data_IF_828850887460
#
_entry.id   IF_828850887460
#
_cell.length_a   1.000
_cell.length_b   1.000
_cell.length_c   1.000
_cell.angle_alpha   90.00
_cell.angle_beta   90.00
_cell.angle_gamma   90.00
#
_symmetry.space_group_name_H-M   'P 1'
#
loop_
_entity.id
_entity.type
_entity.pdbx_description
1 polymer ?
#
# COMPACT_ATOMS: atom_id res chain seq x y z
N UNK A 1 -26.45 27.50 4.53
CA UNK A 1 -24.78 26.33 4.47
C UNK A 1 -25.53 24.72 5.25
N UNK A 2 -25.66 23.80 4.56
CA UNK A 2 -25.81 22.13 5.17
C UNK A 2 -24.27 21.60 5.41
N UNK A 3 -24.59 21.71 7.13
CA UNK A 3 -23.06 21.26 7.94
C UNK A 3 -22.56 20.07 7.34
N UNK A 4 -21.30 19.82 7.42
CA UNK A 4 -21.30 18.44 6.68
C UNK A 4 -21.57 17.45 7.74
N UNK A 5 -20.92 15.85 7.78
CA UNK A 5 -21.30 15.34 7.98
C UNK A 5 -20.95 15.01 9.71
N UNK A 6 -19.79 14.93 9.86
CA UNK A 6 -18.59 15.34 10.54
C UNK A 6 -18.97 16.90 12.05
N UNK A 7 -19.52 17.89 11.27
CA UNK A 7 -20.18 18.95 12.45
C UNK A 7 -21.62 18.60 12.63
N UNK A 8 -22.06 17.97 12.06
CA UNK A 8 -23.62 17.02 12.56
C UNK A 8 -23.21 16.13 13.63
N UNK A 9 -22.75 15.58 13.61
CA UNK A 9 -21.95 14.27 14.41
C UNK A 9 -21.33 15.17 15.70
N UNK A 10 -20.83 15.96 15.35
CA UNK A 10 -20.15 16.46 16.61
C UNK A 10 -20.81 17.22 17.49
N UNK A 11 -21.74 17.93 16.91
CA UNK A 11 -22.91 18.27 17.71
C UNK A 11 -24.04 17.74 18.54
N UNK A 12 -23.90 16.37 17.70
CA UNK A 12 -24.66 15.42 18.67
C UNK A 12 -24.70 14.87 19.54
N UNK A 13 -22.94 14.37 19.62
CA UNK A 13 -21.93 14.53 20.59
C UNK A 13 -21.70 15.57 21.71
N UNK A 14 -21.56 16.62 21.63
CA UNK A 14 -21.74 17.74 22.46
C UNK A 14 -22.99 18.03 22.75
N UNK A 15 -23.95 17.74 22.28
CA UNK A 15 -25.31 17.64 23.09
C UNK A 15 -25.47 16.31 23.78
N UNK A 16 -25.27 15.59 23.71
CA UNK A 16 -24.88 13.92 24.39
C UNK A 16 -24.23 14.73 25.52
N UNK A 17 -22.59 14.97 25.61
CA UNK A 17 -22.13 14.93 26.83
C UNK A 17 -22.54 16.22 27.78
N UNK A 18 -23.15 17.26 27.08
CA UNK A 18 -23.93 18.33 27.92
C UNK A 18 -25.19 18.37 28.80
N UNK A 19 -26.07 17.08 27.97
CA UNK A 19 -27.12 16.48 28.78
C UNK A 19 -26.77 15.35 29.61
N UNK A 20 -25.41 14.71 29.81
CA UNK A 20 -24.87 13.87 30.88
C UNK A 20 -24.57 14.97 32.00
N UNK A 21 -23.99 16.43 31.80
CA UNK A 21 -23.09 17.12 32.65
C UNK A 21 -24.27 17.84 33.28
N UNK A 22 -25.85 17.53 32.64
CA UNK A 22 -27.14 18.56 33.19
C UNK A 22 -27.62 17.57 33.75
N UNK A 23 -28.27 15.97 33.91
CA UNK A 23 -28.55 14.92 34.61
C UNK A 23 -27.43 14.99 35.54
N UNK A 24 -26.18 14.88 35.70
CA UNK A 24 -25.36 15.05 37.28
C UNK A 24 -25.03 16.09 37.74
N UNK A 25 -25.43 17.10 37.58
CA UNK A 25 -25.63 18.63 38.09
C UNK A 25 -26.76 18.44 39.09
N UNK A 26 -27.73 18.01 38.64
CA UNK A 26 -29.09 17.78 39.32
C UNK A 26 -28.85 16.69 40.80
N UNK A 27 -27.90 15.95 40.38
CA UNK A 27 -27.95 14.75 41.52
C UNK A 27 -26.92 15.27 42.88
N UNK A 28 -27.87 15.98 43.95
CA UNK A 28 -26.81 16.15 45.15
C UNK A 28 -27.85 15.57 46.10
N UNK A 29 -26.58 15.04 47.51
CA UNK A 29 -26.86 14.76 48.51
C UNK A 29 -25.96 13.26 48.73
N UNK A 30 -26.08 12.53 50.13
CA UNK A 30 -25.06 11.14 50.09
C UNK A 30 -25.92 10.24 49.54
N UNK A 31 -26.83 10.01 48.94
CA UNK A 31 -27.35 8.71 48.22
C UNK A 31 -27.38 9.37 47.04
N UNK A 32 -26.95 10.41 46.13
CA UNK A 32 -26.76 10.85 45.11
C UNK A 32 -25.56 10.43 44.68
N UNK A 33 -24.68 10.58 45.18
CA UNK A 33 -22.84 10.01 45.71
C UNK A 33 -23.06 8.44 45.19
N UNK A 34 -23.69 7.82 46.00
CA UNK A 34 -23.41 6.39 46.05
C UNK A 34 -24.03 5.71 44.13
N UNK A 35 -25.07 6.20 43.74
CA UNK A 35 -25.59 5.60 42.17
C UNK A 35 -24.72 6.19 41.36
N UNK A 36 -23.52 7.39 41.73
CA UNK A 36 -22.63 8.62 40.35
C UNK A 36 -22.24 7.17 39.86
N UNK A 37 -21.39 6.17 39.97
CA UNK A 37 -21.33 4.98 39.04
C UNK A 37 -21.83 4.62 38.19
N UNK A 38 -23.19 4.86 38.54
CA UNK A 38 -24.33 3.69 38.40
C UNK A 38 -24.84 4.53 36.44
N UNK A 39 -25.02 5.74 36.93
CA UNK A 39 -25.00 7.25 36.43
C UNK A 39 -24.05 7.04 35.38
N UNK A 40 -22.69 7.42 35.69
CA UNK A 40 -22.06 7.34 34.80
C UNK A 40 -21.81 6.85 33.42
N UNK A 41 -21.54 5.02 34.17
CA UNK A 41 -21.97 4.48 33.09
C UNK A 41 -22.77 3.96 32.15
N UNK A 42 -23.97 4.39 32.43
CA UNK A 42 -25.06 4.36 31.55
C UNK A 42 -24.96 5.64 30.49
N UNK A 43 -24.41 6.50 30.74
CA UNK A 43 -24.20 7.47 30.31
C UNK A 43 -23.28 7.48 28.67
N UNK A 44 -21.98 7.05 29.74
CA UNK A 44 -20.55 6.69 28.81
C UNK A 44 -21.34 5.73 27.93
N UNK A 45 -21.88 4.72 28.16
CA UNK A 45 -22.39 3.61 27.45
C UNK A 45 -23.20 3.89 26.75
N UNK A 46 -24.35 4.96 26.89
CA UNK A 46 -25.18 5.55 26.11
C UNK A 46 -24.24 6.75 24.73
N UNK A 47 -23.61 7.20 25.49
CA UNK A 47 -22.22 8.07 24.13
C UNK A 47 -21.98 6.75 23.45
N UNK A 48 -21.11 5.69 23.99
CA UNK A 48 -20.72 4.55 22.72
C UNK A 48 -21.91 4.13 21.91
N UNK A 49 -22.98 4.14 22.26
CA UNK A 49 -24.08 3.31 21.38
C UNK A 49 -24.96 4.03 20.36
N UNK A 50 -24.86 5.75 21.10
CA UNK A 50 -25.54 6.73 19.64
C UNK A 50 -24.50 6.73 18.75
N UNK A 51 -22.93 6.46 18.77
CA UNK A 51 -21.79 6.70 18.26
C UNK A 51 -21.99 5.43 17.19
N UNK A 52 -22.80 4.44 17.31
CA UNK A 52 -22.61 3.48 16.60
C UNK A 52 -23.96 3.74 15.45
N UNK A 53 -24.73 4.26 16.13
CA UNK A 53 -26.37 4.30 15.12
C UNK A 53 -26.09 5.51 14.21
N UNK A 54 -25.36 6.29 14.86
CA UNK A 54 -24.68 8.00 14.38
C UNK A 54 -22.72 7.96 13.88
N UNK A 55 -22.92 6.91 13.06
CA UNK A 55 -21.10 7.12 12.40
C UNK A 55 -20.50 8.01 11.89
N UNK A 56 -19.37 8.90 12.40
CA UNK A 56 -18.60 7.80 13.02
C UNK A 56 -18.94 7.43 14.24
N UNK A 57 -18.11 6.25 15.01
CA UNK A 57 -17.89 5.78 16.23
C UNK A 57 -17.01 6.49 17.21
N UNK A 58 -17.59 6.24 18.46
CA UNK A 58 -16.68 7.36 19.53
C UNK A 58 -15.21 7.31 19.14
N UNK A 59 -14.95 5.88 18.94
CA UNK A 59 -13.38 5.24 19.41
C UNK A 59 -13.00 5.51 17.65
N UNK A 60 -13.79 5.28 16.86
CA UNK A 60 -13.15 5.40 15.16
C UNK A 60 -12.80 7.30 15.83
N UNK A 61 -13.37 8.59 16.30
CA UNK A 61 -13.59 9.50 16.25
C UNK A 61 -12.08 9.74 17.10
N UNK A 62 -11.77 9.50 18.08
CA UNK A 62 -10.26 9.62 18.74
C UNK A 62 -9.30 9.29 18.05
N UNK A 63 -9.67 7.80 16.64
CA UNK A 63 -8.51 7.22 16.13
C UNK A 63 -8.37 8.54 15.38
N UNK A 64 -9.33 8.87 14.40
CA UNK A 64 -9.15 10.11 13.35
C UNK A 64 -8.12 10.94 14.02
N UNK A 65 -8.25 11.57 15.13
CA UNK A 65 -7.14 12.73 15.87
C UNK A 65 -5.93 12.34 15.61
N UNK A 66 -5.44 11.06 15.74
CA UNK A 66 -3.76 10.67 15.63
C UNK A 66 -3.77 10.49 14.11
N UNK A 67 -4.45 9.69 13.12
CA UNK A 67 -4.70 9.37 12.31
C UNK A 67 -6.06 9.60 11.36
N UNK A 68 -6.11 10.99 10.12
CA UNK A 68 -6.64 11.24 10.22
C UNK A 68 -7.52 10.30 8.85
N UNK A 69 -7.11 10.09 8.23
CA UNK A 69 -6.84 9.27 7.02
C UNK A 69 -7.11 7.15 7.41
N UNK A 70 -7.77 6.89 8.38
CA UNK A 70 -8.11 5.73 8.70
C UNK A 70 -8.63 4.36 7.47
N UNK A 71 -7.94 3.37 7.20
CA UNK A 71 -8.18 2.32 6.35
C UNK A 71 -9.87 1.45 6.90
N UNK A 72 -10.31 1.29 5.56
CA UNK A 72 -11.93 0.71 6.20
C UNK A 72 -12.02 -0.49 7.13
N UNK A 73 -10.62 -1.01 7.00
CA UNK A 73 -10.42 -2.44 8.28
C UNK A 73 -10.41 -1.60 9.62
N UNK A 74 -10.06 -0.63 9.66
CA UNK A 74 -9.70 -0.20 10.95
C UNK A 74 -11.15 1.04 11.44
N UNK A 75 -11.51 1.29 10.78
CA UNK A 75 -13.13 1.93 10.91
C UNK A 75 -14.25 0.57 11.54
N UNK A 76 -13.79 -0.30 10.49
CA UNK A 76 -14.45 -1.67 10.93
C UNK A 76 -13.99 -2.38 12.22
N UNK A 77 -13.06 -2.15 12.32
CA UNK A 77 -12.23 -2.37 13.70
C UNK A 77 -12.63 -1.40 15.13
N UNK A 78 -12.75 -0.33 14.58
CA UNK A 78 -13.21 1.15 15.94
C UNK A 78 -14.31 0.65 16.42
N UNK A 79 -15.80 0.34 15.62
CA UNK A 79 -16.95 -0.11 15.50
C UNK A 79 -16.88 -0.85 16.56
N UNK A 80 -16.62 -2.50 16.10
CA UNK A 80 -16.22 -3.39 17.08
C UNK A 80 -15.83 -3.26 18.78
N UNK A 81 -14.69 -2.51 18.82
CA UNK A 81 -14.17 -2.16 19.94
C UNK A 81 -15.22 -1.02 20.67
N UNK A 82 -15.82 0.15 20.23
CA UNK A 82 -16.98 0.88 20.40
C UNK A 82 -18.32 0.08 20.92
N UNK A 83 -18.61 -1.25 20.27
CA UNK A 83 -19.05 -2.20 20.78
C UNK A 83 -18.85 -2.88 22.05
N UNK A 84 -18.09 -3.24 22.18
CA UNK A 84 -17.38 -3.54 23.48
C UNK A 84 -17.16 -2.66 24.37
N UNK A 85 -16.85 -1.29 24.43
CA UNK A 85 -17.47 -0.39 25.58
C UNK A 85 -19.12 0.09 25.66
N UNK A 86 -19.72 -0.10 24.79
CA UNK A 86 -21.04 -0.32 25.17
C UNK A 86 -21.67 -1.66 26.39
N UNK A 87 -21.51 -2.79 25.80
CA UNK A 87 -21.41 -4.14 27.05
C UNK A 87 -21.07 -4.16 27.84
N UNK A 88 -19.72 -3.28 27.95
CA UNK A 88 -18.72 -3.21 29.43
C UNK A 88 -19.53 -2.07 30.12
N UNK A 89 -19.86 -0.95 29.56
CA UNK A 89 -20.39 0.38 30.37
C UNK A 89 -21.85 -0.53 31.25
N UNK A 90 -22.71 -1.42 30.53
CA UNK A 90 -23.83 -1.50 31.06
C UNK A 90 -23.41 -2.77 31.64
N UNK A 91 -22.78 -3.62 31.65
CA UNK A 91 -22.58 -4.69 32.61
C UNK A 91 -22.09 -3.58 33.74
N UNK A 92 -21.23 -2.95 34.04
CA UNK A 92 -20.60 -2.18 35.23
C UNK A 92 -21.46 -1.25 35.52
N UNK A 93 -22.73 -0.56 34.93
CA UNK A 93 -23.94 -0.20 35.34
C UNK A 93 -24.45 -0.69 36.58
N UNK A 94 -24.82 -2.20 36.11
CA UNK A 94 -26.16 -3.32 36.53
C UNK A 94 -25.01 -3.59 38.19
N UNK A 95 -23.43 -4.35 37.77
CA UNK A 95 -22.55 -4.31 38.84
C UNK A 95 -22.48 -2.95 40.01
N UNK A 96 -22.30 -2.21 39.47
CA UNK A 96 -22.07 -0.80 40.59
C UNK A 96 -23.61 -0.59 40.83
N UNK A 97 -24.67 -0.75 40.47
CA UNK A 97 -26.03 -0.93 41.01
C UNK A 97 -26.38 -2.02 42.06
N UNK A 98 -25.88 -2.96 41.60
CA UNK A 98 -26.04 -4.43 43.11
C UNK A 98 -25.00 -4.03 44.03
N UNK A 99 -23.95 -3.44 44.18
CA UNK A 99 -23.10 -2.46 45.29
C UNK A 99 -23.97 -1.51 45.81
N UNK A 100 -24.49 -0.55 44.88
CA UNK A 100 -25.47 0.25 46.33
C UNK A 100 -26.24 -0.39 46.75
N UNK A 101 -26.95 -1.77 46.38
CA UNK A 101 -27.91 -1.47 46.79
C UNK A 101 -28.12 -2.93 48.01
N UNK A 102 -26.36 -3.83 47.41
CA UNK A 102 -26.22 -4.04 49.14
C UNK A 102 -26.23 -3.67 50.45
N UNK A 103 -26.08 -2.22 50.56
CA UNK A 103 -25.63 -1.57 51.51
C UNK A 103 -24.56 -1.50 52.23
N UNK A 104 -23.62 -2.21 51.78
CA UNK A 104 -22.16 -2.13 52.05
C UNK A 104 -21.75 -1.23 51.41
N UNK A 105 -20.91 -0.71 52.43
CA UNK A 105 -20.24 0.84 51.70
C UNK A 105 -18.36 -0.08 51.44
N UNK A 106 -18.24 -1.34 51.86
CA UNK A 106 -16.79 -1.80 51.69
C UNK A 106 -17.06 -1.95 50.63
N UNK A 107 -17.75 -2.68 49.88
CA UNK A 107 -17.71 -3.51 48.72
C UNK A 107 -18.12 -2.76 47.73
N UNK A 108 -19.43 -1.36 47.81
CA UNK A 108 -19.19 -0.38 47.01
C UNK A 108 -17.92 0.19 47.02
N UNK A 109 -17.23 0.93 47.83
CA UNK A 109 -15.99 1.34 47.40
C UNK A 109 -14.76 0.88 46.90
N UNK A 110 -14.96 -0.88 47.16
CA UNK A 110 -13.79 -1.57 46.35
C UNK A 110 -13.99 -1.50 44.95
N UNK A 111 -15.15 -2.28 45.16
CA UNK A 111 -16.03 -2.19 43.50
C UNK A 111 -15.61 -1.02 42.48
N UNK A 112 -16.29 0.19 42.71
CA UNK A 112 -16.66 1.88 42.30
C UNK A 112 -15.44 2.37 42.18
N UNK A 113 -14.69 2.10 43.44
CA UNK A 113 -13.20 3.36 43.43
C UNK A 113 -12.08 1.90 43.01
N UNK A 114 -11.98 0.66 42.89
CA UNK A 114 -10.65 -0.41 42.34
C UNK A 114 -10.71 -0.98 41.26
N UNK A 115 -11.94 -2.14 41.29
CA UNK A 115 -12.14 -2.83 40.53
C UNK A 115 -12.64 -2.34 39.16
N UNK A 116 -13.43 -1.13 39.09
CA UNK A 116 -13.92 -0.93 37.79
C UNK A 116 -13.12 -0.27 37.10
N UNK A 117 -12.21 0.57 37.74
CA UNK A 117 -10.70 1.53 37.17
C UNK A 117 -10.20 0.29 36.62
N UNK A 118 -9.92 -0.29 37.29
CA UNK A 118 -8.54 -1.32 37.26
C UNK A 118 -9.60 -2.04 35.70
N UNK A 119 -10.51 -2.65 35.55
CA UNK A 119 -11.13 -3.18 34.39
C UNK A 119 -11.20 -2.15 32.85
N UNK A 120 -11.47 -1.25 33.32
CA UNK A 120 -11.55 -0.28 32.50
C UNK A 120 -9.99 0.24 31.59
N UNK A 121 -9.10 0.69 32.65
CA UNK A 121 -8.26 0.34 32.54
C UNK A 121 -7.09 -1.11 31.74
N UNK A 122 -7.62 -1.95 31.42
CA UNK A 122 -7.25 -3.18 31.33
C UNK A 122 -7.96 -2.76 29.63
N UNK A 123 -9.18 -2.55 29.63
CA UNK A 123 -9.94 -2.46 28.31
C UNK A 123 -8.98 -1.07 27.47
N UNK A 124 -8.80 -0.01 27.96
CA UNK A 124 -8.02 1.09 27.33
C UNK A 124 -7.00 0.42 26.86
N UNK A 125 -5.58 -0.30 27.54
CA UNK A 125 -4.75 -0.57 27.03
C UNK A 125 -4.70 -1.47 26.12
N UNK A 126 -5.97 -2.75 26.56
CA UNK A 126 -5.93 -3.95 25.53
C UNK A 126 -6.33 -3.08 24.67
N UNK A 127 -6.74 -2.15 23.79
CA UNK A 127 -7.57 -1.77 22.79
C UNK A 127 -5.89 -1.02 22.19
N UNK A 128 -4.75 -0.43 23.29
CA UNK A 128 -4.22 0.46 22.43
C UNK A 128 -2.99 -0.80 22.19
N UNK A 129 -2.72 -1.84 22.71
CA UNK A 129 -1.80 -2.90 22.91
C UNK A 129 -2.18 -3.42 21.31
N UNK A 130 -3.66 -4.14 21.29
CA UNK A 130 -3.79 -4.54 20.00
C UNK A 130 -4.05 -3.66 18.75
N UNK A 131 -4.02 -2.80 18.83
CA UNK A 131 -4.24 -1.69 17.58
C UNK A 131 -2.22 -1.80 16.93
N UNK A 132 -1.55 -1.43 18.16
CA UNK A 132 -0.10 -1.03 17.84
C UNK A 132 0.09 -3.01 17.09
N UNK A 133 -0.15 -3.94 17.92
CA UNK A 133 -0.17 -5.51 17.02
C UNK A 133 -0.88 -5.48 15.44
N UNK A 134 -2.00 -5.20 15.45
CA UNK A 134 -2.66 -5.23 14.63
C UNK A 134 -1.99 -4.50 13.26
N UNK A 135 -2.32 -3.23 13.41
CA UNK A 135 -1.07 -2.48 12.62
C UNK A 135 0.28 -3.08 11.91
N UNK A 136 1.35 -3.42 13.05
CA UNK A 136 2.40 -4.24 12.81
C UNK A 136 1.84 -6.18 11.70
N UNK A 137 0.83 -6.60 11.96
CA UNK A 137 0.35 -7.60 11.61
C UNK A 137 0.10 -6.93 10.15
N UNK A 138 -1.02 -6.30 9.74
CA UNK A 138 -1.54 -5.69 8.72
C UNK A 138 -0.03 -5.43 7.96
N UNK A 139 0.57 -4.65 8.46
CA UNK A 139 2.08 -4.15 7.54
C UNK A 139 2.61 -5.38 7.20
N UNK A 140 2.64 -6.75 7.51
CA UNK A 140 3.39 -7.81 7.63
C UNK A 140 2.88 -8.69 6.48
N UNK A 141 1.48 -8.36 6.56
CA UNK A 141 0.57 -8.99 5.60
C UNK A 141 0.48 -8.79 4.18
N UNK A 142 0.66 -7.24 4.07
CA UNK A 142 0.77 -6.53 3.06
C UNK A 142 2.07 -6.88 2.38
N UNK A 143 2.85 -7.09 3.15
CA UNK A 143 4.38 -7.47 2.37
C UNK A 143 4.84 -8.43 1.96
N UNK A 144 4.11 -9.85 2.70
CA UNK A 144 4.73 -10.76 2.28
C UNK A 144 3.51 -11.43 1.05
N UNK A 145 2.96 -10.69 -0.05
CA UNK A 145 2.15 -11.05 -0.80
C UNK A 145 2.82 -10.30 -2.03
N UNK A 146 3.82 -9.51 -2.15
CA UNK A 146 4.57 -8.79 -3.18
C UNK A 146 5.62 -9.59 -4.09
N UNK A 147 5.61 -10.12 -5.31
CA UNK A 147 6.40 -10.65 -6.20
C UNK A 147 7.90 -10.14 -6.05
N UNK A 148 8.94 -10.23 -5.73
CA UNK A 148 10.51 -9.84 -6.07
C UNK A 148 10.51 -9.43 -7.75
N UNK A 149 11.20 -8.27 -8.24
CA UNK A 149 11.65 -8.15 -9.34
C UNK A 149 12.11 -9.08 -10.38
N UNK A 150 13.10 -10.07 -9.90
CA UNK A 150 13.35 -11.20 -10.32
C UNK A 150 12.59 -12.04 -10.43
N UNK A 151 11.82 -12.14 -10.17
CA UNK A 151 10.53 -13.19 -10.09
C UNK A 151 9.44 -12.85 -10.61
N UNK A 152 9.50 -11.49 -11.33
CA UNK A 152 8.22 -11.16 -12.11
C UNK A 152 8.14 -12.23 -13.28
N UNK A 153 8.87 -12.22 -14.18
CA UNK A 153 8.52 -13.30 -15.33
C UNK A 153 7.84 -14.49 -14.98
N UNK A 154 7.61 -15.31 -13.79
CA UNK A 154 6.91 -16.00 -13.27
C UNK A 154 5.72 -16.30 -13.29
N UNK A 155 5.02 -14.72 -12.92
CA UNK A 155 3.60 -14.83 -12.78
C UNK A 155 3.46 -14.98 -13.60
N UNK A 156 1.81 -15.32 -13.76
CA UNK A 156 1.07 -16.54 -14.58
C UNK A 156 0.34 -15.43 -15.69
N UNK A 157 -0.19 -15.50 -16.82
CA UNK A 157 -0.63 -14.69 -17.95
C UNK A 157 -2.27 -13.93 -17.31
N UNK A 158 -2.58 -14.33 -16.68
CA UNK A 158 -3.80 -14.29 -15.92
C UNK A 158 -3.59 -12.74 -14.51
N UNK A 159 -2.48 -13.10 -13.88
CA UNK A 159 -1.85 -12.00 -13.00
C UNK A 159 -1.23 -10.83 -13.81
N UNK A 160 -1.00 -10.77 -14.91
CA UNK A 160 -0.06 -9.52 -16.10
C UNK A 160 -1.82 -9.32 -16.79
N UNK A 161 -2.20 -9.91 -17.15
CA UNK A 161 -3.94 -9.61 -17.57
C UNK A 161 -4.66 -8.69 -16.57
N UNK A 162 -4.48 -8.96 -15.15
CA UNK A 162 -4.98 -8.18 -14.20
C UNK A 162 -3.93 -6.69 -13.95
N UNK A 163 -2.98 -6.63 -14.84
CA UNK A 163 -2.13 -5.59 -13.70
C UNK A 163 -2.28 -4.42 -15.26
N UNK A 164 -2.41 -5.06 -16.59
CA UNK A 164 -2.41 -4.08 -17.66
C UNK A 164 -3.70 -3.53 -17.93
N UNK A 165 -4.49 -4.33 -17.86
CA UNK A 165 -5.89 -3.85 -18.40
C UNK A 165 -6.34 -3.45 -20.00
N UNK A 166 -4.98 -3.59 -20.95
CA UNK A 166 -5.03 -3.57 -22.36
C UNK A 166 -5.38 -4.49 -22.59
N UNK A 167 -6.22 -4.95 -24.12
CA UNK A 167 -6.26 -5.75 -24.72
C UNK A 167 -5.26 -6.59 -25.71
N UNK A 168 -4.33 -5.36 -25.85
CA UNK A 168 -3.31 -5.54 -26.36
C UNK A 168 -2.29 -6.74 -27.05
N UNK A 169 -2.12 -7.79 -27.59
CA UNK A 169 -1.50 -9.09 -28.24
C UNK A 169 -0.63 -9.16 -26.89
N UNK A 170 0.60 -7.88 -27.01
CA UNK A 170 1.77 -8.16 -25.94
C UNK A 170 0.91 -8.24 -24.32
N UNK A 171 0.07 -7.33 -23.92
CA UNK A 171 -0.84 -7.44 -22.90
C UNK A 171 -1.27 -8.86 -22.26
N UNK A 172 -1.91 -9.29 -23.21
CA UNK A 172 -2.66 -10.38 -23.21
C UNK A 172 -1.94 -11.46 -22.88
N UNK A 173 -0.99 -11.85 -23.71
CA UNK A 173 0.43 -12.47 -24.02
C UNK A 173 1.79 -12.79 -23.35
N UNK A 174 1.83 -11.88 -22.26
CA UNK A 174 3.26 -11.21 -21.64
C UNK A 174 3.55 -12.52 -21.59
N UNK A 175 3.93 -13.36 -20.88
CA UNK A 175 4.72 -14.07 -20.43
C UNK A 175 5.66 -14.71 -21.50
N UNK A 176 4.71 -15.12 -23.03
CA UNK A 176 4.98 -16.11 -23.89
C UNK A 176 5.77 -14.81 -25.05
N UNK A 177 5.55 -13.29 -24.76
CA UNK A 177 5.99 -12.96 -25.37
C UNK A 177 7.51 -12.19 -24.62
N UNK A 178 7.68 -12.38 -23.41
CA UNK A 178 8.74 -12.07 -22.52
C UNK A 178 9.78 -13.28 -23.21
N UNK A 179 9.35 -14.37 -23.00
CA UNK A 179 10.17 -15.52 -23.45
C UNK A 179 10.57 -15.31 -25.33
N UNK A 180 9.47 -15.27 -26.07
CA UNK A 180 9.72 -14.57 -27.61
C UNK A 180 10.85 -13.69 -27.35
N UNK A 181 11.04 -12.75 -27.12
CA UNK A 181 12.18 -11.30 -26.83
C UNK A 181 13.38 -11.87 -26.24
N UNK A 182 13.28 -12.75 -24.96
CA UNK A 182 14.63 -13.04 -24.52
C UNK A 182 15.33 -14.09 -25.14
N UNK A 183 14.39 -14.99 -26.58
CA UNK A 183 15.49 -15.66 -27.29
C UNK A 183 16.37 -14.90 -28.12
N UNK A 184 15.19 -13.98 -28.76
CA UNK A 184 15.95 -13.05 -29.79
C UNK A 184 17.15 -12.29 -29.25
N UNK A 185 16.86 -11.33 -28.42
CA UNK A 185 17.91 -11.31 -27.15
C UNK A 185 19.32 -12.18 -26.94
N UNK A 186 19.19 -13.45 -26.66
CA UNK A 186 19.85 -14.54 -26.61
C UNK A 186 20.58 -14.88 -27.88
N UNK A 187 20.14 -14.67 -28.52
CA UNK A 187 20.96 -14.77 -30.17
C UNK A 187 21.57 -13.97 -30.68
N UNK A 188 21.45 -13.06 -30.32
CA UNK A 188 23.06 -11.68 -30.26
C UNK A 188 23.76 -11.77 -29.54
N UNK A 189 24.98 -11.80 -30.00
CA UNK A 189 26.26 -11.80 -29.65
C UNK A 189 26.87 -9.95 -28.63
N UNK A 190 25.82 -9.20 -28.95
CA UNK A 190 25.75 -8.02 -28.48
C UNK A 190 25.86 -8.40 -26.90
N UNK A 191 26.46 -7.33 -26.00
CA UNK A 191 26.76 -7.62 -24.31
C UNK A 191 25.36 -6.42 -23.64
N UNK A 192 25.36 -5.30 -24.34
CA UNK A 192 24.90 -4.02 -23.45
C UNK A 192 23.60 -3.74 -24.73
N UNK A 193 22.51 -3.31 -24.21
CA UNK A 193 21.66 -3.59 -24.43
C UNK A 193 20.58 -1.88 -24.06
N UNK A 194 20.47 -1.34 -25.30
CA UNK A 194 19.38 0.02 -24.85
C UNK A 194 18.18 -0.30 -25.18
N UNK A 195 17.55 -0.18 -24.08
CA UNK A 195 15.85 0.12 -23.97
C UNK A 195 15.64 1.13 -24.32
N UNK A 196 14.86 1.39 -25.08
CA UNK A 196 14.33 3.13 -25.51
C UNK A 196 12.78 2.78 -26.18
N UNK A 197 11.61 2.93 -25.14
CA UNK A 197 10.07 1.94 -25.45
C UNK A 197 9.47 3.75 -24.67
N UNK A 198 8.65 4.08 -25.41
CA UNK A 198 7.69 5.03 -24.84
C UNK A 198 6.19 4.02 -24.25
N UNK A 199 6.46 3.03 -24.88
CA UNK A 199 4.74 1.76 -24.37
C UNK A 199 5.78 1.48 -23.10
N UNK A 200 4.65 1.33 -21.74
CA UNK A 200 5.16 0.65 -20.72
C UNK A 200 5.56 -1.03 -20.70
N UNK A 201 4.26 -1.49 -21.12
CA UNK A 201 4.34 -3.18 -21.50
C UNK A 201 5.27 -3.65 -22.08
N UNK A 202 5.72 -2.71 -23.81
CA UNK A 202 6.68 -3.19 -23.81
C UNK A 202 8.40 -2.73 -23.83
N UNK A 203 8.36 -1.89 -22.96
CA UNK A 203 9.37 -1.36 -21.93
C UNK A 203 9.98 -2.35 -20.79
N UNK A 204 8.63 -2.75 -20.18
CA UNK A 204 9.16 -3.81 -18.93
C UNK A 204 8.92 -5.11 -19.48
N UNK A 205 8.70 -6.03 -20.41
CA UNK A 205 9.40 -6.65 -21.07
C UNK A 205 10.46 -6.76 -21.77
N UNK A 206 11.06 -5.55 -22.53
CA UNK A 206 12.15 -5.36 -22.49
C UNK A 206 13.22 -5.55 -21.53
N UNK A 207 13.05 -5.08 -20.40
CA UNK A 207 13.26 -4.69 -19.21
C UNK A 207 13.72 -6.48 -18.46
N UNK A 208 12.73 -6.97 -18.90
CA UNK A 208 12.79 -8.88 -18.21
C UNK A 208 13.46 -9.47 -18.78
N UNK A 209 13.18 -9.98 -20.16
CA UNK A 209 14.31 -10.67 -21.47
C UNK A 209 15.59 -9.68 -21.74
N UNK A 210 15.96 -9.27 -21.51
CA UNK A 210 17.23 -8.46 -21.20
C UNK A 210 18.07 -9.14 -19.84
N UNK A 211 17.26 -8.63 -18.93
CA UNK A 211 18.36 -9.43 -17.75
C UNK A 211 18.07 -10.61 -17.72
N UNK A 212 17.01 -11.18 -18.17
CA UNK A 212 16.81 -12.70 -18.64
C UNK A 212 18.12 -13.43 -19.41
N UNK A 213 18.41 -12.40 -20.27
CA UNK A 213 19.13 -13.49 -21.28
C UNK A 213 20.73 -12.84 -20.73
N UNK A 214 20.49 -12.36 -19.60
CA UNK A 214 22.39 -12.61 -18.95
C UNK A 214 23.14 -11.17 -19.30
N UNK A 215 22.15 -10.30 -20.30
CA UNK A 215 22.92 -8.92 -20.64
C UNK A 215 22.55 -8.10 -20.00
N UNK A 216 23.68 -6.91 -20.03
CA UNK A 216 23.48 -5.67 -19.30
C UNK A 216 22.60 -4.77 -19.79
N UNK A 217 21.34 -4.06 -18.83
CA UNK A 217 20.24 -3.57 -19.54
C UNK A 217 20.71 -2.12 -19.52
N UNK A 218 20.97 -1.04 -20.51
CA UNK A 218 21.13 0.61 -20.34
C UNK A 218 20.12 1.11 -21.12
N UNK A 219 19.85 2.03 -20.07
CA UNK A 219 18.70 2.98 -20.14
C UNK A 219 19.37 4.67 -20.05
N UNK A 220 19.12 5.40 -21.66
CA UNK A 220 19.34 6.41 -21.45
C UNK A 220 18.54 7.17 -20.65
N UNK A 221 18.80 8.55 -20.88
CA UNK A 221 18.34 9.96 -19.85
C UNK A 221 17.34 10.35 -20.54
N UNK A 222 17.31 10.17 -22.46
CA UNK A 222 16.30 10.90 -23.20
C UNK A 222 16.31 9.99 -24.68
N UNK A 223 15.71 9.73 -25.34
CA UNK A 223 15.51 9.30 -26.60
C UNK A 223 15.91 10.10 -27.86
N UNK A 224 16.58 11.63 -27.36
CA UNK A 224 16.94 12.05 -28.60
C UNK A 224 18.25 11.71 -29.30
N UNK A 225 17.96 11.48 -30.82
CA UNK A 225 18.70 10.87 -31.66
C UNK A 225 20.36 11.41 -31.23
N UNK A 226 20.42 12.64 -30.99
CA UNK A 226 21.96 13.37 -30.79
C UNK A 226 22.94 12.34 -29.58
N UNK A 227 21.95 12.56 -28.62
CA UNK A 227 22.99 11.61 -27.18
C UNK A 227 22.28 10.15 -27.44
N UNK A 228 21.40 9.85 -27.91
CA UNK A 228 21.73 8.39 -28.75
C UNK A 228 23.10 7.94 -29.34
N UNK A 229 23.51 8.74 -30.32
CA UNK A 229 24.21 8.72 -31.27
C UNK A 229 25.53 8.35 -30.37
N UNK A 230 25.84 10.03 -29.43
CA UNK A 230 27.39 9.68 -28.49
C UNK A 230 27.05 8.00 -27.40
N UNK A 231 26.53 7.79 -27.26
CA UNK A 231 26.30 6.87 -26.30
C UNK A 231 26.64 5.56 -26.99
N UNK A 232 25.51 4.81 -27.93
CA UNK A 232 26.00 4.12 -28.94
C UNK A 232 27.02 3.78 -29.28
N UNK A 233 27.55 2.45 -29.27
CA UNK A 233 29.00 2.15 -29.72
C UNK A 233 28.29 0.51 -30.97
N UNK A 234 29.08 0.35 -32.17
CA UNK A 234 28.86 -0.73 -33.24
C UNK A 234 28.52 -2.11 -32.60
N UNK A 235 28.98 -2.21 -31.02
CA UNK A 235 28.59 -3.80 -30.56
C UNK A 235 27.30 -3.46 -29.33
N UNK A 236 26.66 -2.41 -29.42
CA UNK A 236 25.29 -2.68 -28.83
C UNK A 236 24.23 -2.88 -29.65
N UNK A 237 23.17 -3.16 -29.07
CA UNK A 237 21.85 -3.88 -29.13
C UNK A 237 20.72 -2.30 -29.09
N UNK A 238 19.87 -2.49 -29.89
CA UNK A 238 18.43 -1.53 -29.28
C UNK A 238 17.76 -2.24 -29.20
N UNK A 239 16.91 -2.05 -28.35
CA UNK A 239 15.41 -2.73 -28.38
C UNK A 239 14.11 -1.42 -28.33
N UNK A 240 13.69 -1.39 -29.08
CA UNK A 240 12.81 0.02 -29.43
C UNK A 240 11.30 -0.50 -30.27
N UNK A 241 10.35 0.25 -30.23
CA UNK A 241 9.34 0.50 -30.68
C UNK A 241 9.27 1.24 -31.53
N UNK A 242 10.25 2.42 -31.60
CA UNK A 242 10.56 3.53 -32.54
C UNK A 242 11.32 2.88 -33.98
N UNK A 243 10.65 3.26 -35.25
CA UNK A 243 11.09 3.01 -36.19
C UNK A 243 12.47 3.53 -36.83
N UNK A 244 12.33 5.40 -36.42
CA UNK A 244 13.26 5.99 -36.66
C UNK A 244 14.59 5.46 -35.92
N UNK A 245 14.67 4.79 -34.90
CA UNK A 245 15.94 4.25 -34.44
C UNK A 245 16.78 3.12 -35.25
N UNK A 246 15.90 2.74 -36.58
CA UNK A 246 16.56 1.45 -37.23
C UNK A 246 17.23 2.30 -38.14
N UNK A 247 17.84 3.85 -38.10
CA UNK A 247 18.86 4.07 -39.17
C UNK A 247 20.17 4.39 -38.03
N UNK A 248 19.89 3.96 -37.08
CA UNK A 248 21.29 4.00 -36.38
C UNK A 248 21.91 2.70 -36.43
N UNK A 249 23.86 2.64 -36.93
CA UNK A 249 24.52 2.07 -37.51
C UNK A 249 24.78 0.63 -36.22
N UNK A 250 23.73 0.18 -35.67
CA UNK A 250 23.74 -0.80 -34.59
C UNK A 250 22.56 -1.67 -34.77
N UNK A 251 22.87 -3.05 -34.44
CA UNK A 251 21.68 -4.09 -34.22
C UNK A 251 20.36 -3.68 -33.76
N UNK A 252 19.03 -3.86 -34.12
CA UNK A 252 17.84 -3.29 -33.70
C UNK A 252 17.14 -4.51 -33.66
N UNK A 253 16.31 -4.74 -32.67
CA UNK A 253 14.65 -5.48 -32.52
C UNK A 253 13.73 -4.16 -32.18
N UNK A 254 12.88 -4.75 -33.47
CA UNK A 254 11.95 -4.30 -32.84
C UNK A 254 10.36 -4.37 -32.06
N UNK A 255 10.15 -3.97 -30.73
CA UNK A 255 9.52 -4.55 -30.13
C UNK A 255 8.10 -5.06 -30.27
N UNK A 256 7.73 -4.00 -31.06
CA UNK A 256 6.04 -4.18 -31.63
C UNK A 256 5.66 -4.96 -32.62
N UNK A 257 7.24 -5.98 -33.08
CA UNK A 257 7.13 -7.03 -34.11
C UNK A 257 7.23 -8.09 -33.60
N UNK A 258 7.46 -8.32 -32.30
CA UNK A 258 7.73 -9.26 -31.81
C UNK A 258 6.30 -10.51 -31.67
N UNK A 259 6.32 -11.44 -31.94
CA UNK A 259 4.99 -12.61 -31.80
C UNK A 259 5.48 -13.13 -30.64
N UNK A 260 4.38 -13.29 -29.73
CA UNK A 260 4.72 -14.01 -28.72
C UNK A 260 4.60 -15.57 -29.46
N UNK A 261 5.31 -16.60 -28.32
CA UNK A 261 5.44 -18.08 -28.71
C UNK A 261 4.02 -18.47 -28.23
N UNK A 262 3.65 -19.80 -29.13
CA UNK A 262 2.49 -20.66 -28.44
C UNK A 262 2.63 -21.29 -27.49
N UNK A 263 4.20 -22.09 -27.56
CA UNK A 263 4.58 -22.93 -26.52
C UNK A 263 6.11 -22.06 -26.12
N UNK A 264 6.23 -22.03 -24.36
CA UNK A 264 7.12 -21.98 -24.06
C UNK A 264 7.71 -22.85 -23.04
N UNK A 265 8.84 -22.57 -22.22
CA UNK A 265 9.79 -23.66 -21.48
C UNK A 265 9.40 -22.30 -20.17
N UNK A 266 9.03 -22.88 -19.06
CA UNK A 266 9.41 -21.36 -17.85
C UNK A 266 10.79 -20.98 -17.72
N UNK A 267 10.70 -19.36 -18.25
CA UNK A 267 11.47 -18.64 -18.02
C UNK A 267 12.94 -18.94 -16.85
N UNK A 268 13.75 -18.84 -17.68
CA UNK A 268 14.92 -18.84 -16.73
C UNK A 268 15.17 -17.74 -15.47
N UNK A 269 15.60 -18.33 -14.37
CA UNK A 269 15.54 -17.21 -13.12
C UNK A 269 16.20 -16.04 -13.26
N UNK A 270 16.40 -14.56 -12.97
CA UNK A 270 17.51 -13.79 -13.16
C UNK A 270 17.65 -13.83 -11.77
N UNK A 271 19.33 -13.73 -11.86
CA UNK A 271 20.21 -13.54 -10.10
C UNK A 271 19.96 -12.20 -10.21
N UNK A 272 19.16 -11.39 -9.15
CA UNK A 272 19.08 -10.30 -9.17
C UNK A 272 20.66 -9.34 -8.20
N UNK A 273 21.76 -10.61 -7.95
CA UNK A 273 22.69 -9.37 -7.81
C UNK A 273 24.01 -9.19 -9.34
N UNK A 274 23.61 -10.36 -9.71
CA UNK A 274 24.32 -10.28 -11.44
C UNK A 274 24.00 -9.56 -12.08
N UNK A 275 22.39 -9.53 -12.50
CA UNK A 275 21.83 -8.24 -13.66
C UNK A 275 21.94 -7.42 -13.28
N UNK A 276 23.04 -6.40 -14.23
CA UNK A 276 23.49 -5.12 -14.36
C UNK A 276 22.67 -4.36 -15.31
N UNK A 277 22.31 -3.15 -14.58
CA UNK A 277 22.05 -1.82 -15.00
C UNK A 277 22.55 -0.83 -15.22
N UNK A 278 22.52 -0.06 -16.51
CA UNK A 278 23.56 1.56 -16.66
C UNK A 278 22.07 2.42 -16.78
N UNK A 279 22.25 3.72 -15.82
CA UNK A 279 21.40 4.62 -16.21
C UNK A 279 22.21 5.79 -16.53
N UNK A 280 22.01 6.35 -17.68
CA UNK A 280 22.48 7.61 -17.72
C UNK A 280 22.07 8.84 -17.68
N UNK A 281 22.58 9.41 -16.77
CA UNK A 281 22.36 11.02 -16.00
C UNK A 281 22.47 12.09 -16.81
N UNK A 282 21.47 13.12 -16.73
CA UNK A 282 21.60 14.46 -18.19
C UNK A 282 23.13 15.26 -17.70
N UNK A 283 23.76 15.10 -16.58
CA UNK A 283 24.51 15.61 -16.20
C UNK A 283 24.85 17.38 -16.24
N UNK A 284 25.00 17.88 -15.16
CA UNK A 284 25.12 19.22 -14.94
C UNK A 284 25.96 19.70 -16.04
N UNK A 285 27.11 18.83 -16.30
CA UNK A 285 28.18 19.38 -17.07
C UNK A 285 28.29 18.76 -18.88
N UNK A 286 27.12 19.02 -19.10
CA UNK A 286 26.51 18.29 -20.20
C UNK A 286 27.16 17.03 -21.04
N UNK A 287 27.98 15.93 -20.37
CA UNK A 287 28.19 14.73 -20.63
C UNK A 287 27.38 13.76 -20.10
N UNK A 288 26.76 12.93 -20.19
CA UNK A 288 25.74 11.76 -19.76
C UNK A 288 26.97 11.00 -19.41
N UNK A 289 26.71 11.01 -17.97
CA UNK A 289 27.51 9.60 -16.99
C UNK A 289 26.84 8.42 -16.84
N UNK A 290 27.41 7.59 -16.93
CA UNK A 290 26.86 6.05 -16.47
C UNK A 290 26.79 6.21 -14.87
N UNK A 291 25.71 5.39 -14.35
CA UNK A 291 25.40 4.99 -13.26
C UNK A 291 25.20 3.32 -13.54
N UNK A 292 25.77 2.65 -12.52
CA UNK A 292 25.45 1.13 -12.76
C UNK A 292 25.30 0.48 -11.77
N UNK A 293 24.15 0.17 -11.23
CA UNK A 293 23.17 -0.48 -10.88
C UNK A 293 23.40 -2.02 -11.32
N UNK A 294 22.57 -3.00 -9.99
CA UNK A 294 22.28 -4.39 -10.30
C UNK A 294 20.49 -4.20 -9.60
N UNK A 295 19.67 -5.33 -10.12
CA UNK A 295 18.60 -5.53 -10.30
C UNK A 295 18.10 -5.54 -8.40
N UNK A 296 19.24 -6.41 -7.34
CA UNK A 296 18.60 -6.21 -6.22
C UNK A 296 18.59 -5.27 -5.61
N UNK A 297 19.56 -4.08 -5.96
CA UNK A 297 19.86 -2.68 -5.65
C UNK A 297 17.95 -2.07 -6.00
N UNK A 298 17.90 -2.04 -7.16
CA UNK A 298 16.50 -1.76 -7.70
C UNK A 298 15.14 -2.72 -7.12
N UNK A 299 15.41 -3.93 -6.70
CA UNK A 299 14.85 -4.67 -5.54
C UNK A 299 14.41 -3.97 -4.09
N UNK A 300 15.77 -3.82 -3.75
CA UNK A 300 15.40 -2.82 -1.91
C UNK A 300 14.96 -1.70 -1.84
N UNK A 301 15.11 -0.67 -3.38
CA UNK A 301 14.37 0.58 -3.10
C UNK A 301 12.86 0.29 -3.46
N UNK A 302 12.44 -0.70 -4.16
CA UNK A 302 10.84 -1.01 -4.81
C UNK A 302 10.25 -1.21 -3.43
N UNK A 303 11.44 -2.36 -2.62
CA UNK A 303 10.63 -3.16 -1.10
C UNK A 303 10.72 -1.60 0.11
N UNK A 304 12.09 -0.90 0.04
CA UNK A 304 11.37 0.22 1.15
C UNK A 304 9.94 1.25 0.71
N UNK A 305 9.77 1.42 -0.65
CA UNK A 305 8.83 2.47 -1.25
C UNK A 305 7.66 1.46 -0.57
N UNK A 306 7.76 0.01 -0.88
CA UNK A 306 6.51 -0.75 -0.67
C UNK A 306 5.94 -0.47 1.34
N UNK A 307 7.67 -0.24 1.88
CA UNK A 307 7.21 0.19 3.69
C UNK A 307 6.63 0.93 3.71
N UNK A 308 7.37 2.39 3.07
CA UNK A 308 7.10 3.71 3.76
C UNK A 308 5.66 4.03 2.70
N UNK A 309 5.37 3.88 1.87
CA UNK A 309 4.00 3.68 0.85
C UNK A 309 3.09 2.28 0.60
N UNK A 310 2.64 1.75 1.48
CA UNK A 310 2.16 0.07 1.08
C UNK A 310 1.40 0.21 0.02
N UNK A 311 1.56 -0.06 -0.71
CA UNK A 311 0.43 -0.41 -2.30
C UNK A 311 -0.34 -1.56 -1.79
N UNK A 312 -1.74 -1.41 -1.99
CA UNK A 312 -3.06 -2.40 -1.32
C UNK A 312 -3.90 -2.15 -2.93
N UNK A 313 -3.79 -2.54 -4.04
CA UNK A 313 -4.25 -2.58 -5.12
C UNK A 313 -5.26 -3.40 -5.06
N UNK A 314 -6.50 -3.08 -5.83
CA UNK A 314 -7.98 -3.39 -6.19
C UNK A 314 -8.14 -3.34 -7.75
N UNK A 315 -9.24 -4.33 -7.88
CA UNK A 315 -9.27 -4.16 -9.55
C UNK A 315 -9.80 -2.42 -9.79
N UNK A 316 -10.58 -1.92 -8.99
CA UNK A 316 -10.54 -0.12 -9.23
C UNK A 316 -9.10 0.44 -8.96
N UNK A 317 -7.90 0.15 -8.96
CA UNK A 317 -6.61 1.28 -7.88
C UNK A 317 -6.27 1.25 -10.10
N UNK A 318 -6.45 2.77 -10.38
CA UNK A 318 -5.36 3.31 -11.29
C UNK A 318 -3.94 3.89 -11.10
N UNK A 319 -3.22 3.77 -11.57
CA UNK A 319 -1.89 4.38 -11.64
C UNK A 319 -1.60 5.40 -12.30
N UNK A 320 -1.17 6.77 -11.65
CA UNK A 320 -0.58 7.67 -12.53
C UNK A 320 -0.06 8.23 -12.66
N UNK A 321 1.24 8.51 -13.96
CA UNK A 321 2.46 9.07 -13.18
C UNK A 321 2.62 10.65 -14.48
N UNK A 322 3.44 11.04 -14.23
CA UNK A 322 3.67 12.69 -14.80
C UNK A 322 5.22 12.24 -15.08
N UNK A 323 5.42 11.79 -14.22
CA UNK A 323 7.28 11.80 -14.71
C UNK A 323 7.56 10.27 -15.33
N UNK A 324 7.95 10.38 -16.78
CA UNK A 324 8.31 9.09 -17.72
C UNK A 324 8.66 7.89 -17.20
N UNK A 325 8.64 6.43 -17.35
CA UNK A 325 9.19 5.82 -16.96
C UNK A 325 11.08 4.98 -17.18
N UNK A 326 11.04 5.57 -18.36
CA UNK A 326 12.68 5.51 -18.90
C UNK A 326 13.32 6.32 -17.25
N UNK A 327 12.53 7.27 -16.65
CA UNK A 327 13.57 8.28 -15.51
C UNK A 327 13.32 7.51 -14.40
N UNK A 328 14.35 7.50 -13.53
CA UNK A 328 14.49 6.39 -12.55
C UNK A 328 13.65 6.31 -11.50
N UNK A 329 12.79 7.40 -10.80
CA UNK A 329 11.67 7.75 -10.51
C UNK A 329 10.34 7.27 -10.64
N UNK A 330 10.22 7.63 -12.39
CA UNK A 330 9.05 6.79 -13.05
C UNK A 330 9.28 5.72 -13.23
N UNK A 331 10.33 4.89 -13.28
CA UNK A 331 10.63 3.52 -13.38
C UNK A 331 10.20 2.48 -11.98
N UNK A 332 10.50 3.56 -10.89
CA UNK A 332 10.92 2.68 -9.81
C UNK A 332 9.19 3.08 -9.35
N UNK A 333 8.24 3.71 -8.98
CA UNK A 333 7.10 4.74 -8.64
C UNK A 333 6.21 3.84 -10.06
N UNK A 334 6.30 4.22 -11.13
CA UNK A 334 5.03 3.91 -11.88
C UNK A 334 5.26 2.86 -12.26
N UNK A 335 5.95 1.60 -12.75
CA UNK A 335 6.15 0.65 -13.62
C UNK A 335 6.45 -0.69 -12.63
N UNK A 336 8.22 -0.46 -11.79
CA UNK A 336 8.31 -1.92 -11.26
C UNK A 336 7.64 -2.02 -10.08
N UNK A 337 7.25 -0.98 -9.18
CA UNK A 337 6.37 -0.77 -7.85
C UNK A 337 5.53 -1.32 -7.99
N UNK A 338 4.76 -0.87 -8.58
CA UNK A 338 2.96 -1.65 -8.92
C UNK A 338 2.90 -3.04 -9.73
N UNK A 339 4.22 -3.28 -10.80
CA UNK A 339 4.24 -4.58 -11.49
C UNK A 339 4.07 -5.83 -10.11
N UNK A 340 4.84 -5.44 -8.90
CA UNK A 340 5.11 -6.42 -8.15
C UNK A 340 4.02 -7.02 -7.31
N UNK A 341 2.73 -5.92 -7.45
CA UNK A 341 1.71 -6.39 -6.75
C UNK A 341 1.25 -7.46 -7.08
N UNK A 342 0.39 -8.50 -6.01
CA UNK A 342 -0.26 -9.82 -6.13
C UNK A 342 -1.37 -9.09 -7.27
N UNK A 343 -2.27 -10.14 -7.98
CA UNK A 343 -3.51 -9.94 -8.56
C UNK A 343 -4.19 -10.28 -7.36
N UNK A 344 -4.72 -9.23 -7.44
CA UNK A 344 -6.35 -9.23 -6.71
C UNK A 344 -7.56 -10.19 -6.69
#
# INVERSE_FOLDING_TARGET
MSKTPLQKNTLLLTVGVAGILTVLSVFQGDIAALYYPVIMSLALGSAFFLSLLFPPSLIELLARLQEPALSPAAVIYTRNVTKVWVGFCLLNAVLSYTTVRSGNLEIWTLYNGVISYGLMGILLGGEFLFRTFYKKSQHKKAFENFTPLSHLHQKKEKDWAAYWQSQETVCRHYPAYIAALTLQIKASKMKRIFLISEDRALFLAGFLSTLQAEKTLVLPSSHKPDLLKSLLKKDDLILSDQNNLNSLDCPFIALDKIKPLETFHRAKRINPEKAGIIFYTSGSSGTPKPIGKNLSQLENEVKELQKTWPLKPNRNTALFSTVPHHHLYGLLFSLLWPARAPSS
#
